data_IF_322959561728
#
_entry.id   IF_322959561728
#
_cell.length_a   1.000
_cell.length_b   1.000
_cell.length_c   1.000
_cell.angle_alpha   90.00
_cell.angle_beta   90.00
_cell.angle_gamma   90.00
#
_symmetry.space_group_name_H-M   'P 1'
#
loop_
_entity.id
_entity.type
_entity.pdbx_description
1 polymer ?
#
# COMPACT_ATOMS: atom_id res chain seq x y z
N UNK A 1 5.12 20.39 7.99
CA UNK A 1 5.00 19.17 8.85
C UNK A 1 5.30 18.09 8.32
N UNK A 2 6.35 17.26 8.92
CA UNK A 2 6.80 15.66 8.54
C UNK A 2 6.54 15.09 9.67
N UNK A 3 4.83 14.15 9.24
CA UNK A 3 4.15 13.51 10.08
C UNK A 3 5.05 11.80 9.91
N UNK A 4 5.49 11.83 11.31
CA UNK A 4 5.86 10.69 11.24
C UNK A 4 5.02 9.56 11.22
N UNK A 5 5.06 9.21 10.30
CA UNK A 5 4.48 7.28 9.64
C UNK A 5 4.65 6.48 10.86
N UNK A 6 5.42 6.45 11.29
CA UNK A 6 5.70 4.81 12.08
C UNK A 6 4.39 4.63 13.07
N UNK A 7 3.77 5.95 14.31
CA UNK A 7 3.14 5.82 14.61
C UNK A 7 1.30 5.46 13.91
N UNK A 8 1.30 5.64 12.75
CA UNK A 8 0.17 5.68 11.94
C UNK A 8 0.17 3.63 11.85
N UNK A 9 1.61 3.34 10.85
CA UNK A 9 1.79 2.04 10.16
C UNK A 9 1.91 0.77 11.88
N UNK A 10 1.90 1.41 12.86
CA UNK A 10 1.75 0.36 14.09
C UNK A 10 0.38 0.44 14.47
N UNK A 11 -0.22 1.57 14.31
CA UNK A 11 -1.72 1.91 14.20
C UNK A 11 -2.78 0.78 13.33
N UNK A 12 -1.78 0.69 12.35
CA UNK A 12 -2.66 0.11 11.40
C UNK A 12 -2.41 -1.71 11.85
N UNK A 13 -1.11 -2.05 11.90
CA UNK A 13 -0.52 -3.21 12.18
C UNK A 13 -0.80 -4.22 13.16
N UNK A 14 -1.79 -2.85 14.13
CA UNK A 14 -2.55 -3.67 15.58
C UNK A 14 -3.62 -3.87 15.04
N UNK A 15 -4.14 -3.42 13.98
CA UNK A 15 -5.77 -3.27 13.79
C UNK A 15 -5.89 -4.34 12.97
N UNK A 16 -5.33 -4.61 11.66
CA UNK A 16 -5.34 -5.71 10.56
C UNK A 16 -4.44 -6.59 10.40
N UNK A 17 -4.58 -7.17 9.48
CA UNK A 17 -3.19 -8.39 9.27
C UNK A 17 -3.18 -7.91 7.88
N UNK A 18 -1.76 -7.30 7.78
CA UNK A 18 -1.38 -7.15 6.36
C UNK A 18 -0.75 -7.72 5.68
N UNK A 19 -0.28 -7.95 4.16
CA UNK A 19 1.29 -8.45 3.85
C UNK A 19 1.95 -7.25 3.40
N UNK A 20 1.80 -6.31 3.28
CA UNK A 20 2.90 -5.50 2.55
C UNK A 20 2.24 -3.74 2.98
N UNK A 21 2.75 -2.78 2.72
CA UNK A 21 2.96 -1.17 3.29
C UNK A 21 3.59 -0.66 1.92
N UNK A 22 3.01 -0.11 1.30
CA UNK A 22 3.71 0.93 0.47
C UNK A 22 3.49 2.42 1.01
N UNK A 23 4.91 3.69 0.76
CA UNK A 23 4.43 4.54 1.01
C UNK A 23 5.02 5.53 -0.58
N UNK A 24 4.61 6.38 -0.72
CA UNK A 24 5.04 7.38 -1.62
C UNK A 24 4.08 9.05 -1.59
N UNK A 25 5.46 9.92 -1.95
CA UNK A 25 4.70 11.09 -2.00
C UNK A 25 3.93 12.03 -3.25
N UNK A 26 2.82 12.44 -3.30
CA UNK A 26 2.55 13.03 -4.58
C UNK A 26 1.73 14.76 -4.27
N UNK A 27 2.18 15.04 -5.54
CA UNK A 27 1.53 16.57 -5.33
C UNK A 27 0.35 16.75 -5.64
N UNK A 28 -0.81 17.91 -5.06
CA UNK A 28 -2.08 18.08 -5.15
C UNK A 28 -2.56 19.32 -4.97
N UNK A 29 -2.60 20.48 -5.58
CA UNK A 29 -2.81 21.58 -6.18
C UNK A 29 -1.68 22.40 -5.35
N UNK A 30 -0.41 22.07 -5.34
CA UNK A 30 0.18 23.08 -4.97
C UNK A 30 0.75 22.20 -3.36
N UNK A 31 0.25 21.64 -2.95
CA UNK A 31 0.32 20.82 -1.73
C UNK A 31 0.90 19.36 -2.01
N UNK A 32 2.24 19.03 -1.11
CA UNK A 32 2.27 17.85 -0.96
C UNK A 32 1.51 16.51 0.09
N UNK A 33 1.34 15.31 -0.12
CA UNK A 33 0.42 14.53 0.34
C UNK A 33 1.11 13.27 0.99
N UNK A 34 1.13 12.35 1.84
CA UNK A 34 1.43 10.90 1.40
C UNK A 34 0.33 10.28 1.20
N UNK A 35 0.43 8.83 0.46
CA UNK A 35 0.02 8.40 0.26
C UNK A 35 0.22 6.45 0.56
N UNK A 36 -0.56 5.97 1.25
CA UNK A 36 -0.45 4.63 2.10
C UNK A 36 -1.42 3.59 1.32
N UNK A 37 -0.59 3.01 0.60
CA UNK A 37 -1.00 1.31 0.01
C UNK A 37 -0.69 0.42 0.87
N UNK A 38 -1.98 -0.08 1.20
CA UNK A 38 -1.62 -1.22 2.44
C UNK A 38 -2.87 -2.29 1.89
N UNK A 39 -1.85 -3.67 1.61
CA UNK A 39 -2.38 -5.06 1.03
C UNK A 39 -2.57 -5.83 1.96
N UNK A 40 -3.62 -6.07 2.58
CA UNK A 40 -3.97 -7.05 3.59
C UNK A 40 -4.25 -8.30 2.83
N UNK A 41 -3.56 -9.54 4.18
CA UNK A 41 -3.68 -10.66 4.06
C UNK A 41 -5.11 -11.11 3.14
N UNK A 42 -5.15 -11.99 2.19
CA UNK A 42 -6.09 -12.69 1.86
C UNK A 42 -7.16 -13.09 2.78
N UNK A 43 -6.18 -14.24 3.78
CA UNK A 43 -7.27 -15.14 4.32
C UNK A 43 -7.03 -14.01 6.04
N UNK A 44 -7.39 -13.12 6.66
CA UNK A 44 -7.49 -12.09 7.21
C UNK A 44 -8.85 -12.53 8.29
N UNK A 45 -9.53 -13.20 7.44
CA UNK A 45 -10.88 -13.56 8.48
C UNK A 45 -11.75 -12.40 8.68
N UNK A 46 -11.60 -11.28 8.22
CA UNK A 46 -12.30 -10.30 8.72
C UNK A 46 -12.42 -9.52 7.14
N UNK A 47 -13.80 -9.20 6.96
CA UNK A 47 -14.52 -8.37 5.82
C UNK A 47 -13.85 -7.37 5.23
N UNK A 48 -13.48 -6.83 4.28
CA UNK A 48 -12.63 -5.65 3.39
C UNK A 48 -13.38 -4.38 3.97
N UNK A 49 -14.22 -4.20 3.85
CA UNK A 49 -15.19 -3.34 4.46
C UNK A 49 -15.09 -3.17 5.98
N UNK A 50 -14.55 -4.27 6.83
CA UNK A 50 -14.53 -3.65 7.81
C UNK A 50 -13.03 -3.05 8.34
N UNK A 51 -12.16 -3.92 7.39
CA UNK A 51 -10.56 -3.86 7.71
C UNK A 51 -10.36 -2.36 6.98
N UNK A 52 -11.50 -1.99 6.08
CA UNK A 52 -11.22 -0.66 5.42
C UNK A 52 -12.09 0.40 6.00
N UNK A 53 -12.79 0.77 7.03
CA UNK A 53 -13.38 0.94 8.36
C UNK A 53 -12.34 1.41 8.94
N UNK A 54 -11.90 0.05 9.95
CA UNK A 54 -10.65 0.42 11.18
C UNK A 54 -9.74 1.14 10.31
N UNK A 55 -9.37 1.11 8.94
CA UNK A 55 -7.71 1.60 9.08
C UNK A 55 -8.01 3.47 8.78
N UNK A 56 -9.43 3.07 7.69
CA UNK A 56 -9.98 4.61 7.88
C UNK A 56 -9.79 5.48 8.99
N UNK A 57 -10.80 4.89 10.19
CA UNK A 57 -10.38 5.69 11.34
C UNK A 57 -9.24 5.64 11.98
N UNK A 58 -8.00 4.89 11.87
CA UNK A 58 -7.17 5.16 12.01
C UNK A 58 -6.24 6.33 11.73
N UNK A 59 -6.36 6.19 10.34
CA UNK A 59 -5.58 7.06 9.43
C UNK A 59 -6.33 9.19 9.56
N UNK A 60 -7.61 8.56 9.77
CA UNK A 60 -8.59 9.79 9.94
C UNK A 60 -7.81 10.90 11.12
N UNK A 61 -7.14 10.59 11.72
CA UNK A 61 -6.36 11.86 12.29
C UNK A 61 -5.75 12.36 11.75
N UNK A 62 -4.91 12.06 10.85
CA UNK A 62 -3.75 12.70 10.43
C UNK A 62 -4.03 13.17 8.86
N UNK A 63 -3.79 15.08 9.69
CA UNK A 63 -3.76 16.09 8.15
C UNK A 63 -2.60 15.53 7.31
N UNK A 64 -3.58 15.25 5.57
CA UNK A 64 -2.52 15.01 4.79
C UNK A 64 -2.12 13.77 4.27
N UNK A 65 -2.75 12.50 4.66
CA UNK A 65 -2.08 11.42 4.72
C UNK A 65 -3.33 10.55 3.68
N UNK A 66 -3.20 10.31 2.85
CA UNK A 66 -4.05 9.45 2.02
C UNK A 66 -3.95 7.85 2.29
N UNK A 67 -5.36 7.04 2.85
CA UNK A 67 -5.05 5.66 2.16
C UNK A 67 -5.90 5.12 1.27
N UNK A 68 -5.09 3.75 0.46
CA UNK A 68 -6.03 3.00 -0.20
C UNK A 68 -5.23 1.09 0.61
N UNK A 69 -6.87 0.64 0.68
CA UNK A 69 -6.65 -0.45 1.29
C UNK A 69 -6.90 -1.67 0.03
N UNK A 70 -6.41 -2.64 -0.27
CA UNK A 70 -6.06 -3.59 -0.83
C UNK A 70 -6.35 -4.89 -0.25
N UNK A 71 -6.71 -6.12 -1.10
CA UNK A 71 -5.86 -7.20 -0.54
C UNK A 71 -4.78 -7.60 -1.71
N UNK A 72 -3.80 -8.43 -1.22
CA UNK A 72 -2.55 -8.45 -1.90
C UNK A 72 -3.07 -8.91 -3.35
N UNK A 73 -3.80 -10.38 -3.59
CA UNK A 73 -3.91 -10.89 -4.84
C UNK A 73 -4.84 -9.94 -5.48
N UNK A 74 -6.00 -8.97 -4.95
CA UNK A 74 -6.26 -8.54 -6.19
C UNK A 74 -5.15 -6.64 -7.07
N UNK A 75 -3.90 -6.41 -6.27
CA UNK A 75 -3.11 -6.58 -6.94
C UNK A 75 -2.34 -6.63 -7.43
N UNK A 76 -1.93 -7.95 -7.32
CA UNK A 76 -1.55 -9.13 -7.92
C UNK A 76 -1.97 -9.15 -9.37
N UNK A 77 -3.76 -9.01 -9.21
CA UNK A 77 -4.43 -9.62 -10.55
C UNK A 77 -4.18 -8.40 -11.28
N UNK A 78 -4.00 -7.13 -10.87
CA UNK A 78 -3.78 -5.92 -11.51
C UNK A 78 -2.35 -5.82 -12.41
N UNK A 79 -1.30 -6.43 -11.32
CA UNK A 79 -0.26 -6.05 -12.09
C UNK A 79 -0.04 -7.19 -12.91
N UNK A 80 -0.65 -8.51 -13.30
CA UNK A 80 -0.71 -9.35 -13.87
C UNK A 80 -1.62 -9.06 -15.39
N UNK A 81 -2.50 -8.46 -14.68
CA UNK A 81 -3.49 -7.87 -16.37
C UNK A 81 -2.07 -6.67 -16.95
N UNK A 82 -1.29 -5.98 -16.22
CA UNK A 82 -0.12 -5.03 -17.23
C UNK A 82 -0.82 -3.33 -17.00
N UNK A 83 -1.96 -3.58 -15.69
CA UNK A 83 -2.72 -2.39 -14.78
C UNK A 83 -1.01 -1.17 -14.72
N UNK A 84 -0.66 -0.73 -14.75
CA UNK A 84 0.19 0.10 -14.77
C UNK A 84 0.39 1.00 -13.34
N UNK A 85 -0.83 1.29 -12.75
CA UNK A 85 -0.57 2.06 -11.76
C UNK A 85 -0.23 1.23 -10.37
N UNK A 86 -1.46 -0.03 -9.99
CA UNK A 86 -0.48 -0.60 -9.19
C UNK A 86 1.32 -0.96 -9.64
N UNK A 87 1.53 -1.49 -10.85
CA UNK A 87 2.88 -2.15 -11.01
C UNK A 87 3.51 -0.86 -10.22
N UNK A 88 3.91 0.15 -10.98
CA UNK A 88 4.62 1.45 -10.73
C UNK A 88 4.66 1.94 -8.86
N UNK A 89 3.49 1.80 -8.20
CA UNK A 89 3.21 2.11 -7.16
C UNK A 89 3.85 0.95 -6.26
N UNK A 90 4.27 -0.62 -6.76
CA UNK A 90 4.05 -0.97 -5.74
C UNK A 90 5.69 -1.41 -5.58
N UNK A 91 6.31 -0.64 -6.17
CA UNK A 91 7.77 -1.01 -6.16
C UNK A 91 8.90 -0.88 -4.63
N UNK A 92 9.66 -2.08 -4.80
CA UNK A 92 10.29 -2.11 -3.77
C UNK A 92 11.21 -1.03 -2.79
N UNK A 93 11.15 -0.10 -3.57
CA UNK A 93 12.01 1.35 -2.88
C UNK A 93 10.69 2.23 -2.01
N UNK A 94 9.60 1.86 -2.24
CA UNK A 94 8.61 2.42 -1.84
C UNK A 94 7.96 1.65 -0.57
N UNK A 95 8.35 0.27 -0.49
CA UNK A 95 7.87 -0.78 0.47
C UNK A 95 8.62 -0.28 1.97
N UNK A 96 7.66 -0.29 2.45
CA UNK A 96 7.90 0.46 4.23
C UNK A 96 7.81 -0.56 5.21
N UNK A 97 7.14 -1.90 5.03
CA UNK A 97 6.52 -2.79 5.60
C UNK A 97 6.53 -4.30 4.58
N UNK A 98 6.89 -5.30 5.06
CA UNK A 98 6.69 -6.31 4.47
C UNK A 98 6.33 -7.80 5.66
N UNK A 99 5.05 -8.33 5.60
CA UNK A 99 4.78 -9.44 6.39
C UNK A 99 6.03 -10.56 6.19
N UNK A 100 7.24 -11.22 6.89
CA UNK A 100 8.07 -12.17 6.99
C UNK A 100 6.93 -13.21 6.52
N UNK A 101 6.04 -13.55 7.11
CA UNK A 101 5.30 -15.55 6.54
C UNK A 101 3.79 -15.18 5.32
N UNK A 102 4.19 -14.24 4.40
CA UNK A 102 3.33 -13.96 3.48
C UNK A 102 2.97 -14.80 2.71
N UNK A 103 1.56 -15.72 2.87
CA UNK A 103 0.98 -16.88 1.81
C UNK A 103 1.46 -16.59 0.52
N UNK A 104 1.40 -15.28 -0.09
CA UNK A 104 0.91 -14.83 -1.26
C UNK A 104 2.33 -13.56 -1.08
N UNK A 105 3.31 -13.77 -2.12
CA UNK A 105 4.07 -12.93 -2.02
C UNK A 105 3.80 -11.84 -3.35
N UNK A 106 3.72 -10.92 -3.29
CA UNK A 106 3.69 -9.36 -4.56
C UNK A 106 4.67 -9.89 -5.64
N UNK A 107 4.47 -10.29 -6.68
CA UNK A 107 5.78 -10.75 -7.36
C UNK A 107 5.22 -9.46 -8.53
N UNK A 108 6.39 -8.55 -8.81
CA UNK A 108 6.60 -7.19 -10.10
C UNK A 108 7.25 -8.23 -11.14
N UNK A 109 6.89 -7.87 -12.21
CA UNK A 109 7.94 -8.03 -13.42
C UNK A 109 8.80 -6.86 -13.63
N UNK A 110 10.15 -7.96 -13.75
CA UNK A 110 11.36 -7.48 -13.74
C UNK A 110 11.69 -6.35 -14.40
N UNK A 111 11.86 -5.61 -14.08
CA UNK A 111 12.41 -3.61 -14.35
C UNK A 111 13.65 -4.28 -14.94
N UNK A 112 14.36 -5.06 -15.47
CA UNK A 112 15.52 -4.80 -15.93
C UNK A 112 15.33 -3.65 -17.04
N UNK A 113 15.56 -2.87 -17.14
CA UNK A 113 15.90 -1.65 -18.01
C UNK A 113 15.95 -1.83 -19.64
N UNK A 114 15.09 -2.80 -19.80
CA UNK A 114 15.50 -3.26 -21.56
C UNK A 114 14.22 -1.81 -21.93
N UNK A 115 14.29 -0.82 -21.83
CA UNK A 115 13.81 0.26 -22.90
C UNK A 115 12.11 0.41 -22.89
N UNK A 116 12.32 1.69 -21.79
CA UNK A 116 11.70 2.65 -21.95
C UNK A 116 12.21 4.06 -23.34
N UNK A 117 11.46 3.73 -24.22
CA UNK A 117 11.49 4.69 -25.41
C UNK A 117 11.15 5.86 -25.48
N UNK A 118 11.99 6.87 -25.66
CA UNK A 118 12.01 8.24 -25.40
C UNK A 118 10.40 8.91 -26.46
#
# INVERSE_FOLDING_TARGET
>A
MNTDINPIIEAILRAVAVDEIYQWTFDHYGKKYQMLQVNLTSNAGIRFSDANSLINKTVGSYPNVYINVNFTHEIQQKVDQGLGRPYLICQPENRIYQNPVQEIPLVLPNNKSDKVIE
#
